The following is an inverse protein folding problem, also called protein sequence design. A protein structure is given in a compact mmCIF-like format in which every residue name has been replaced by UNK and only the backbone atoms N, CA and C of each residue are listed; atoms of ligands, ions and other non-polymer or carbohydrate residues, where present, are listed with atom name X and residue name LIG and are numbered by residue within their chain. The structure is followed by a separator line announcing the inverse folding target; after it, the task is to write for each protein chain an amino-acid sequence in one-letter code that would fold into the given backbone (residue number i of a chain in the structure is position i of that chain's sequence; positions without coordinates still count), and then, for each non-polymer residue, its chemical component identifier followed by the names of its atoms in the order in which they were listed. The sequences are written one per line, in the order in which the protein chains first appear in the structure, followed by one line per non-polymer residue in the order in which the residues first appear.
data_IF_743114843174
#
_entry.id   IF_743114843174
#
_cell.length_a   1.000
_cell.length_b   1.000
_cell.length_c   1.000
_cell.angle_alpha   90.00
_cell.angle_beta   90.00
_cell.angle_gamma   90.00
#
_symmetry.space_group_name_H-M   'P 1'
#
loop_
_entity.id
_entity.type
_entity.pdbx_description
1 polymer ?
#
# COMPACT_ATOMS: atom_id res chain seq x y z
N UNK A 1 24.88 17.27 14.18
CA UNK A 1 25.51 16.05 13.47
C UNK A 1 24.82 14.92 14.28
N UNK A 2 24.71 14.93 15.84
CA UNK A 2 24.17 13.90 16.78
C UNK A 2 22.84 13.77 16.79
N UNK A 3 21.79 15.09 16.28
CA UNK A 3 20.36 14.99 16.61
C UNK A 3 19.96 14.89 15.30
N UNK A 4 20.68 14.89 14.10
CA UNK A 4 19.89 14.16 13.02
C UNK A 4 20.38 12.75 12.26
N UNK A 5 21.23 12.16 13.09
CA UNK A 5 21.47 10.89 13.10
C UNK A 5 20.19 10.26 13.63
N UNK A 6 20.11 10.78 15.30
CA UNK A 6 19.26 9.83 15.75
C UNK A 6 17.60 10.09 15.72
N UNK A 7 17.28 11.19 14.68
CA UNK A 7 15.79 11.34 13.98
C UNK A 7 16.16 10.51 12.74
N UNK A 8 17.11 9.85 12.14
CA UNK A 8 17.15 9.09 11.27
C UNK A 8 17.23 7.69 11.91
N UNK A 9 17.68 7.10 12.88
CA UNK A 9 17.49 5.76 13.22
C UNK A 9 16.05 6.09 13.82
N UNK A 10 15.38 6.84 14.34
CA UNK A 10 13.83 6.87 14.83
C UNK A 10 12.99 6.70 13.36
N UNK A 11 13.40 7.42 12.74
CA UNK A 11 12.79 6.74 11.25
C UNK A 11 12.73 5.59 10.90
N UNK A 12 13.94 5.16 10.33
CA UNK A 12 14.18 3.51 10.18
C UNK A 12 13.16 2.52 11.11
N UNK A 13 13.20 3.39 12.46
CA UNK A 13 13.19 1.99 13.50
C UNK A 13 11.43 2.14 13.53
N UNK A 14 10.85 3.37 13.03
CA UNK A 14 9.55 3.60 12.82
C UNK A 14 9.09 3.00 11.63
N UNK A 15 9.36 2.45 10.30
CA UNK A 15 9.67 2.37 9.20
C UNK A 15 9.58 0.88 9.41
N UNK A 16 10.31 0.10 9.76
CA UNK A 16 10.73 -1.15 10.02
C UNK A 16 9.13 -1.51 11.06
N UNK A 17 8.77 -1.37 11.84
CA UNK A 17 7.72 -1.53 12.68
C UNK A 17 6.37 -0.92 11.98
N UNK A 18 6.26 -0.30 11.28
CA UNK A 18 5.42 -0.31 9.67
C UNK A 18 5.42 -1.18 9.27
N UNK A 19 6.28 -1.64 8.79
CA UNK A 19 5.94 -2.78 7.42
C UNK A 19 5.66 -4.17 8.60
N UNK A 20 6.88 -4.36 9.70
CA UNK A 20 6.06 -5.79 10.56
C UNK A 20 4.85 -5.29 10.54
N UNK A 21 3.90 -4.58 11.15
CA UNK A 21 2.72 -4.51 11.50
C UNK A 21 2.08 -4.76 9.98
N UNK A 22 2.37 -4.24 9.10
CA UNK A 22 1.27 -4.10 7.14
C UNK A 22 1.37 -6.32 7.10
N UNK A 23 2.61 -6.28 7.29
CA UNK A 23 3.21 -7.74 7.38
C UNK A 23 2.19 -9.00 8.08
N UNK A 24 2.22 -8.57 9.21
CA UNK A 24 1.23 -8.53 10.39
C UNK A 24 0.08 -9.02 9.92
N UNK A 25 -0.44 -7.94 9.76
CA UNK A 25 -2.45 -7.86 8.85
C UNK A 25 -2.15 -9.13 7.91
N UNK A 26 -1.16 -8.39 7.00
CA UNK A 26 -1.15 -9.72 5.97
C UNK A 26 -1.40 -11.07 5.86
N UNK A 27 -0.66 -11.84 6.36
CA UNK A 27 -0.92 -12.89 7.36
C UNK A 27 -2.06 -13.35 7.89
N UNK A 28 -2.83 -12.14 8.48
CA UNK A 28 -4.12 -12.44 9.68
C UNK A 28 -5.14 -12.53 8.69
N UNK A 29 -5.02 -11.73 7.85
CA UNK A 29 -6.02 -11.63 6.55
C UNK A 29 -5.93 -12.97 5.77
N UNK A 30 -4.82 -13.04 5.44
CA UNK A 30 -5.29 -14.61 4.58
C UNK A 30 -5.33 -15.87 5.58
N UNK A 31 -5.02 -16.15 6.90
CA UNK A 31 -5.44 -16.93 7.60
C UNK A 31 -6.88 -17.04 7.87
N UNK A 32 -7.83 -15.35 8.00
CA UNK A 32 -9.57 -15.69 7.66
C UNK A 32 -9.71 -15.88 6.28
N UNK A 33 -8.96 -15.72 5.13
CA UNK A 33 -9.34 -16.52 3.72
C UNK A 33 -9.60 -17.70 3.66
N UNK A 34 -8.34 -18.14 4.82
CA UNK A 34 -8.34 -20.09 4.26
C UNK A 34 -9.32 -20.82 5.42
N UNK A 35 -10.33 -19.83 6.60
CA UNK A 35 -11.57 -20.06 7.01
C UNK A 35 -12.44 -19.88 6.55
N UNK A 36 -12.48 -19.09 5.14
CA UNK A 36 -13.66 -19.40 4.48
C UNK A 36 -14.24 -18.36 3.80
N UNK A 37 -14.00 -16.83 4.53
CA UNK A 37 -14.52 -15.38 4.48
C UNK A 37 -14.04 -14.97 3.55
N UNK A 38 -14.60 -13.91 2.88
CA UNK A 38 -13.92 -13.61 1.69
C UNK A 38 -13.36 -11.79 1.49
N UNK A 39 -12.77 -11.55 0.76
CA UNK A 39 -11.83 -10.66 0.18
C UNK A 39 -12.93 -9.46 0.78
N UNK A 40 -14.07 -9.11 0.01
CA UNK A 40 -14.75 -8.09 -0.07
C UNK A 40 -14.91 -8.06 1.84
N UNK A 41 -15.55 -9.05 2.61
CA UNK A 41 -15.83 -9.29 3.78
C UNK A 41 -14.77 -8.51 4.15
N UNK A 42 -14.00 -9.11 4.73
CA UNK A 42 -12.70 -8.79 5.34
C UNK A 42 -12.07 -7.43 5.07
N UNK A 43 -12.28 -6.65 3.39
CA UNK A 43 -11.80 -5.16 3.18
C UNK A 43 -13.00 -4.37 4.27
N UNK A 44 -14.58 -4.73 4.22
CA UNK A 44 -15.51 -4.12 4.46
C UNK A 44 -15.07 -3.91 6.26
N UNK A 45 -14.92 -5.04 7.18
CA UNK A 45 -14.63 -5.18 8.12
C UNK A 45 -13.20 -4.51 8.46
N UNK A 46 -12.45 -4.16 8.04
CA UNK A 46 -11.05 -3.47 8.37
C UNK A 46 -11.48 -2.19 8.06
N UNK A 47 -11.94 -1.48 6.93
CA UNK A 47 -12.31 -0.06 6.60
C UNK A 47 -13.56 0.72 8.25
N UNK A 48 -14.15 -0.57 8.35
CA UNK A 48 -15.25 -0.17 9.67
C UNK A 48 -14.68 -0.23 10.59
N UNK A 49 -13.71 -1.32 10.85
CA UNK A 49 -12.83 -1.25 12.19
C UNK A 49 -11.88 0.24 12.29
N UNK A 50 -11.13 0.72 11.53
CA UNK A 50 -10.13 1.54 11.12
C UNK A 50 -10.85 2.88 11.33
N UNK A 51 -12.57 3.07 11.48
CA UNK A 51 -12.99 4.39 11.54
C UNK A 51 -12.26 4.58 12.99
N UNK A 52 -12.77 3.46 13.96
CA UNK A 52 -12.51 3.50 15.73
C UNK A 52 -11.39 4.68 15.91
N UNK A 53 -10.15 3.88 15.44
CA UNK A 53 -8.98 4.27 16.11
C UNK A 53 -8.73 5.87 15.70
N UNK A 54 -8.96 5.44 14.58
CA UNK A 54 -9.13 7.49 13.70
C UNK A 54 -9.98 8.19 14.44
N UNK A 55 -11.21 8.27 14.63
CA UNK A 55 -12.00 8.70 15.35
C UNK A 55 -11.31 9.04 16.58
N UNK A 56 -10.76 8.40 17.67
CA UNK A 56 -9.92 8.40 18.80
C UNK A 56 -8.72 8.99 18.62
N UNK A 57 -7.95 8.69 17.94
CA UNK A 57 -6.97 9.95 17.67
C UNK A 57 -7.01 10.97 17.27
N UNK A 58 -8.20 11.30 16.61
CA UNK A 58 -8.77 12.88 16.62
C UNK A 58 -9.40 13.60 17.75
N UNK A 59 -10.21 13.01 18.44
CA UNK A 59 -10.07 13.13 19.80
C UNK A 59 -9.53 13.37 20.96
N UNK A 60 -8.58 12.64 21.27
CA UNK A 60 -7.45 12.61 22.02
C UNK A 60 -6.40 13.73 21.45
N UNK A 61 -6.04 13.69 20.12
CA UNK A 61 -5.03 15.11 19.84
C UNK A 61 -6.16 16.42 19.80
N UNK A 62 -7.40 16.90 20.58
CA UNK A 62 -7.65 17.98 20.44
C UNK A 62 -8.12 18.92 19.76
N UNK A 63 -7.18 18.32 18.32
CA UNK A 63 -8.35 19.23 16.94
C UNK A 63 -10.00 19.13 16.91
N UNK A 64 -10.95 18.38 18.23
CA UNK A 64 -11.67 19.25 17.98
C UNK A 64 -12.32 20.38 18.54
N UNK A 65 -11.18 21.43 18.88
CA UNK A 65 -11.88 23.03 18.50
C UNK A 65 -13.08 22.80 17.30
N UNK A 66 -14.70 22.49 17.75
CA UNK A 66 -15.61 22.07 16.57
C UNK A 66 -15.80 23.17 16.24
N UNK A 67 -15.31 23.55 15.15
CA UNK A 67 -15.71 24.84 14.33
C UNK A 67 -16.07 23.82 13.00
N UNK A 68 -17.06 24.22 12.81
CA UNK A 68 -18.25 23.23 11.82
C UNK A 68 -17.22 23.86 10.47
N UNK A 69 -16.32 24.62 10.22
CA UNK A 69 -15.72 24.28 8.93
C UNK A 69 -14.12 24.09 9.31
N UNK A 70 -13.50 23.20 10.11
CA UNK A 70 -12.81 22.22 10.32
C UNK A 70 -13.13 20.87 9.37
N UNK A 71 -14.14 20.94 9.30
CA UNK A 71 -15.22 19.39 9.58
C UNK A 71 -16.06 19.38 7.65
N UNK A 72 -15.53 20.10 7.07
CA UNK A 72 -16.03 20.25 5.65
C UNK A 72 -14.40 20.39 4.65
N UNK A 73 -14.50 18.99 3.95
CA UNK A 73 -13.74 18.77 3.07
C UNK A 73 -13.79 19.60 2.50
N UNK A 74 -13.04 20.62 1.82
CA UNK A 74 -13.34 21.72 0.78
C UNK A 74 -13.28 21.31 -0.48
N UNK A 75 -12.50 19.94 -0.37
CA UNK A 75 -11.90 19.35 -1.79
C UNK A 75 -12.62 17.95 -1.26
N UNK A 76 -14.27 17.34 -1.07
CA UNK A 76 -14.37 16.48 -1.30
C UNK A 76 -14.37 15.51 -1.89
N UNK A 77 -14.40 15.92 -3.51
CA UNK A 77 -14.28 14.96 -4.85
C UNK A 77 -13.04 14.45 -4.74
N UNK A 78 -11.61 15.22 -4.09
CA UNK A 78 -10.45 14.51 -4.08
C UNK A 78 -10.66 13.41 -3.14
N UNK A 79 -11.01 13.46 -1.83
CA UNK A 79 -11.24 12.85 -0.89
C UNK A 79 -11.97 11.61 -1.35
N UNK A 80 -13.15 11.67 -1.94
CA UNK A 80 -13.96 10.42 -2.89
C UNK A 80 -12.98 9.20 -3.64
N UNK A 81 -12.43 10.33 -4.71
CA UNK A 81 -11.43 9.88 -5.87
C UNK A 81 -10.72 8.84 -5.14
N UNK A 82 -9.81 9.85 -3.99
CA UNK A 82 -8.76 8.36 -2.83
C UNK A 82 -9.28 7.72 -3.10
N UNK A 83 -10.69 7.75 -1.73
CA UNK A 83 -11.32 6.65 -1.44
C UNK A 83 -11.53 5.38 -1.94
N UNK A 84 -12.13 5.70 -3.23
CA UNK A 84 -12.22 4.68 -4.48
C UNK A 84 -11.58 4.34 -4.90
N UNK A 85 -10.27 4.58 -4.76
CA UNK A 85 -8.86 4.81 -5.34
C UNK A 85 -7.91 3.61 -4.83
N UNK A 86 -8.27 3.88 -3.26
CA UNK A 86 -7.67 2.75 -2.27
C UNK A 86 -8.70 1.73 -2.11
N UNK A 87 -9.85 1.91 -2.15
CA UNK A 87 -10.45 0.97 -1.90
C UNK A 87 -10.64 -0.37 -3.01
N UNK A 88 -10.42 0.34 -4.38
CA UNK A 88 -10.01 -1.02 -5.41
C UNK A 88 -8.69 -1.40 -5.83
N UNK A 89 -7.88 -0.86 -4.86
CA UNK A 89 -6.31 -1.24 -4.49
C UNK A 89 -6.46 -2.38 -3.27
N UNK A 90 -7.09 -2.13 -2.48
CA UNK A 90 -7.18 -3.22 -1.83
C UNK A 90 -8.00 -4.52 -1.74
N UNK A 91 -9.01 -4.29 -2.65
CA UNK A 91 -9.88 -5.76 -3.42
C UNK A 91 -9.28 -6.18 -3.91
N UNK A 92 -8.25 -5.45 -4.88
CA UNK A 92 -7.32 -5.93 -5.86
C UNK A 92 -6.14 -7.12 -4.98
N UNK A 93 -5.33 -6.09 -3.95
CA UNK A 93 -4.14 -6.86 -2.65
C UNK A 93 -5.05 -8.07 -2.40
N UNK A 94 -6.41 -8.02 -1.91
CA UNK A 94 -7.15 -9.49 -0.66
C UNK A 94 -8.00 -10.33 -1.27
N UNK A 95 -8.07 -9.98 -2.74
CA UNK A 95 -8.62 -11.31 -3.40
C UNK A 95 -6.99 -11.62 -4.47
N UNK A 96 -5.82 -11.33 -4.62
CA UNK A 96 -3.90 -11.63 -4.50
C UNK A 96 -4.19 -12.47 -3.27
N UNK A 97 -4.00 -12.02 -2.07
CA UNK A 97 -4.13 -12.93 -1.19
C UNK A 97 -4.74 -13.99 -0.59
N UNK A 98 -6.36 -14.76 -1.29
CA UNK A 98 -6.49 -15.33 -1.60
C UNK A 98 -6.23 -16.36 -1.98
N UNK A 99 -5.38 -16.37 -3.37
CA UNK A 99 -5.08 -16.93 -4.62
C UNK A 99 -4.07 -17.28 -5.05
N UNK A 100 -2.89 -16.57 -4.15
CA UNK A 100 -1.49 -16.39 -4.33
C UNK A 100 -0.55 -17.05 -3.27
N UNK A 101 0.53 -16.95 -3.22
CA UNK A 101 1.38 -17.19 -2.05
C UNK A 101 1.86 -16.01 -1.84
N UNK A 102 1.69 -15.70 -0.17
CA UNK A 102 2.11 -14.55 0.19
C UNK A 102 3.36 -14.13 -0.52
N UNK A 103 4.29 -14.98 -0.49
CA UNK A 103 6.12 -14.43 -0.98
C UNK A 103 5.84 -13.80 -2.45
N UNK A 104 4.92 -14.22 -3.32
CA UNK A 104 4.96 -13.58 -4.44
C UNK A 104 3.98 -12.78 -4.52
N UNK A 105 3.05 -12.64 -3.48
CA UNK A 105 2.54 -11.06 -3.86
C UNK A 105 3.39 -10.19 -2.94
N UNK A 106 3.91 -10.00 -2.00
CA UNK A 106 5.20 -9.22 -1.06
C UNK A 106 6.35 -8.62 -2.36
N UNK A 107 6.56 -9.58 -3.07
CA UNK A 107 7.63 -9.66 -4.03
C UNK A 107 6.96 -8.68 -5.11
N UNK A 108 5.56 -8.62 -5.32
CA UNK A 108 4.50 -8.05 -6.56
C UNK A 108 4.27 -6.43 -6.23
N UNK A 109 4.17 -6.96 -4.65
CA UNK A 109 3.45 -5.68 -4.04
C UNK A 109 4.76 -4.36 -3.99
N UNK A 110 6.01 -5.20 -3.98
CA UNK A 110 7.40 -4.01 -4.06
C UNK A 110 7.19 -2.94 -5.89
N UNK A 111 6.41 -3.41 -6.59
CA UNK A 111 6.06 -2.30 -8.03
C UNK A 111 5.93 -1.30 -7.68
N UNK A 112 5.33 -1.22 -6.49
CA UNK A 112 4.34 0.08 -6.09
C UNK A 112 5.09 0.95 -5.85
N UNK A 113 6.78 1.09 -4.91
CA UNK A 113 7.77 1.74 -4.91
C UNK A 113 8.43 2.76 -6.99
N UNK A 114 8.49 1.39 -7.65
CA UNK A 114 8.62 1.67 -9.15
C UNK A 114 7.86 2.89 -9.87
N UNK A 115 6.47 2.31 -9.72
CA UNK A 115 5.43 3.47 -9.60
C UNK A 115 5.31 4.62 -9.11
N UNK A 116 5.65 4.64 -8.12
CA UNK A 116 5.86 6.28 -7.09
C UNK A 116 6.90 6.78 -8.39
N UNK A 117 8.08 6.44 -8.11
CA UNK A 117 9.20 6.97 -8.78
C UNK A 117 8.77 7.43 -10.39
N UNK A 118 8.23 6.27 -11.05
CA UNK A 118 7.74 6.96 -12.91
C UNK A 118 6.50 7.75 -12.78
N UNK A 119 5.34 8.19 -11.73
CA UNK A 119 4.72 8.73 -11.56
C UNK A 119 5.68 10.00 -11.41
N UNK A 120 6.49 10.38 -10.19
CA UNK A 120 7.31 11.21 -10.21
C UNK A 120 7.76 12.13 -11.55
N UNK A 121 8.32 11.14 -12.08
CA UNK A 121 8.61 11.46 -13.46
C UNK A 121 7.86 12.24 -14.32
N UNK A 122 7.23 11.87 -14.23
CA UNK A 122 5.95 12.33 -15.53
C UNK A 122 5.38 13.37 -14.85
N UNK A 123 4.81 13.23 -13.37
CA UNK A 123 4.05 14.26 -13.20
C UNK A 123 4.55 15.98 -12.83
N UNK A 124 5.82 15.77 -12.04
CA UNK A 124 6.79 16.57 -11.51
C UNK A 124 8.18 16.93 -12.37
N UNK A 125 8.61 15.88 -13.47
CA UNK A 125 9.62 16.40 -14.11
C UNK A 125 11.00 16.19 -13.47
N UNK A 126 10.89 15.69 -12.43
CA UNK A 126 11.74 15.27 -11.79
C UNK A 126 12.82 14.45 -12.49
N UNK A 127 14.48 14.99 -11.83
CA UNK A 127 15.24 14.18 -12.78
C UNK A 127 15.53 13.29 -11.85
N UNK A 128 15.42 11.93 -12.49
CA UNK A 128 16.33 10.75 -11.55
C UNK A 128 17.43 10.64 -12.69
N UNK A 129 18.47 10.37 -11.15
CA UNK A 129 19.54 10.08 -11.29
C UNK A 129 19.77 8.11 -12.05
N UNK A 130 21.19 8.62 -12.75
CA UNK A 130 21.10 6.85 -13.17
C UNK A 130 21.41 5.49 -12.47
N UNK A 131 21.66 5.64 -11.01
CA UNK A 131 21.58 5.16 -9.94
C UNK A 131 20.37 4.36 -9.59
N UNK A 132 19.12 5.27 -9.72
CA UNK A 132 17.53 5.25 -9.38
C UNK A 132 17.30 4.51 -10.82
N UNK A 133 17.70 5.05 -12.13
CA UNK A 133 17.21 4.29 -12.92
C UNK A 133 17.71 2.41 -13.12
N UNK A 134 18.62 2.47 -12.66
CA UNK A 134 19.51 1.29 -12.50
C UNK A 134 18.82 0.32 -11.71
N UNK A 135 18.34 0.59 -10.98
CA UNK A 135 18.19 0.05 -9.51
C UNK A 135 16.45 -0.25 -10.11
N UNK A 136 15.82 0.86 -10.38
CA UNK A 136 14.25 0.51 -11.32
C UNK A 136 14.07 -0.61 -12.29
N UNK A 137 15.13 -0.70 -13.12
CA UNK A 137 15.73 -1.56 -13.80
C UNK A 137 15.64 -3.12 -13.34
N UNK A 138 16.63 -3.05 -12.59
CA UNK A 138 17.35 -4.28 -11.43
C UNK A 138 15.73 -4.84 -10.90
N UNK A 139 15.41 -4.01 -10.32
CA UNK A 139 13.70 -4.04 -9.64
C UNK A 139 13.09 -4.97 -10.72
N UNK A 140 12.34 -4.60 -11.42
CA UNK A 140 11.85 -4.68 -12.73
C UNK A 140 11.75 -6.41 -13.67
N UNK A 141 13.19 -6.44 -13.70
CA UNK A 141 13.76 -7.34 -13.78
C UNK A 141 13.53 -8.64 -13.16
N UNK A 142 13.80 -8.79 -11.35
CA UNK A 142 13.10 -9.00 -10.46
C UNK A 142 11.75 -9.56 -10.43
N UNK A 143 11.14 -8.55 -10.53
CA UNK A 143 9.78 -8.84 -10.40
C UNK A 143 8.92 -9.70 -11.83
N UNK A 144 9.55 -9.73 -13.40
CA UNK A 144 9.38 -10.60 -14.32
C UNK A 144 9.90 -11.89 -13.67
N UNK A 145 11.16 -12.38 -13.14
CA UNK A 145 11.62 -13.34 -12.63
C UNK A 145 10.55 -14.40 -11.98
N UNK A 146 9.69 -13.36 -11.44
CA UNK A 146 8.68 -14.07 -10.15
C UNK A 146 7.45 -14.12 -10.74
N UNK A 147 7.14 -13.52 -11.69
CA UNK A 147 5.70 -13.42 -12.48
C UNK A 147 5.60 -14.51 -13.81
N UNK A 148 7.25 -14.45 -14.38
CA UNK A 148 7.39 -15.86 -14.69
C UNK A 148 6.49 -15.79 -16.36
N UNK A 149 6.23 -14.97 -17.12
CA UNK A 149 5.33 -14.36 -18.24
C UNK A 149 5.75 -15.37 -19.06
N UNK A 150 4.24 -16.15 -20.14
CA UNK A 150 4.78 -17.07 -20.91
C UNK A 150 5.15 -18.62 -20.18
N UNK A 151 4.74 -18.76 -19.26
CA UNK A 151 5.07 -20.37 -18.57
C UNK A 151 3.95 -20.91 -18.17
N UNK A 152 3.59 -22.22 -17.76
CA UNK A 152 2.05 -22.51 -17.29
C UNK A 152 1.79 -22.55 -15.85
N UNK A 153 2.97 -21.75 -15.39
CA UNK A 153 2.89 -21.09 -13.19
C UNK A 153 2.29 -19.12 -13.66
N UNK A 154 2.12 -19.01 -14.97
CA UNK A 154 1.51 -17.50 -15.61
C UNK A 154 -0.01 -17.48 -14.92
N UNK A 155 -0.36 -17.33 -13.97
CA UNK A 155 -1.81 -16.46 -13.42
C UNK A 155 -2.35 -15.32 -13.69
N UNK A 156 -3.08 -15.04 -14.13
CA UNK A 156 -3.74 -13.71 -14.62
C UNK A 156 -3.74 -12.97 -13.09
N UNK A 157 -3.99 -13.90 -12.57
CA UNK A 157 -4.29 -12.77 -11.26
C UNK A 157 -2.96 -12.54 -10.28
N UNK A 158 -1.67 -13.13 -10.52
CA UNK A 158 -0.59 -12.38 -10.15
C UNK A 158 -0.46 -11.37 -10.86
N UNK A 159 -1.31 -10.67 -11.65
CA UNK A 159 -1.52 -9.70 -11.80
C UNK A 159 -1.74 -8.49 -11.30
N UNK A 160 -2.99 -9.04 -10.36
CA UNK A 160 -3.60 -8.12 -9.26
C UNK A 160 -2.94 -7.11 -8.40
N UNK A 161 -1.81 -7.96 -7.31
CA UNK A 161 -0.68 -6.89 -6.31
C UNK A 161 -0.28 -5.88 -7.37
N UNK A 162 0.23 -5.62 -8.45
CA UNK A 162 0.23 -5.19 -9.34
C UNK A 162 -0.48 -3.74 -9.39
N UNK A 163 -1.43 -4.15 -9.75
CA UNK A 163 -2.94 -3.09 -10.10
C UNK A 163 -2.93 -2.78 -8.61
N UNK A 164 -2.87 -3.47 -7.68
CA UNK A 164 -3.03 -2.62 -6.35
C UNK A 164 -2.00 -1.65 -6.17
N UNK A 165 -0.94 -2.13 -6.32
CA UNK A 165 0.49 -1.00 -6.87
C UNK A 165 0.58 -0.08 -7.21
N UNK A 166 -0.32 0.11 -8.57
CA UNK A 166 -0.55 1.51 -9.19
C UNK A 166 -1.21 1.84 -8.81
N UNK A 167 -2.43 1.12 -8.30
CA UNK A 167 -3.63 2.54 -7.46
C UNK A 167 -3.06 3.07 -5.54
N UNK A 168 -1.74 2.35 -5.00
CA UNK A 168 -1.91 2.65 -3.96
C UNK A 168 -0.50 3.70 -4.21
N UNK A 169 0.44 3.97 -5.28
CA UNK A 169 1.46 5.32 -5.78
C UNK A 169 0.97 6.54 -5.99
#
# INVERSE_FOLDING_TARGET
MIETRSRTLLAIAMTLLAILGFDSMAIMVRLLLEQGYTAPELSAYRNTLGIVPSVIIILCMGEFKFNRQSIIIRRWRLALFRGVTVAVAQLAFYTALANLELATISALAQTNAMFVVIMAVVMFKDRVGPWRIAALLIGFIGVLWVLRPGTDAFTPIALLPMVAAFWYG
#
